data_IF_704817483686
#
_entry.id   IF_704817483686
#
_cell.length_a   1.000
_cell.length_b   1.000
_cell.length_c   1.000
_cell.angle_alpha   90.00
_cell.angle_beta   90.00
_cell.angle_gamma   90.00
#
_symmetry.space_group_name_H-M   'P 1'
#
loop_
_entity.id
_entity.type
_entity.pdbx_description
1 polymer ?
#
# COMPACT_ATOMS: atom_id res chain seq x y z
N UNK A 1 -8.77 -48.15 28.92
CA UNK A 1 -8.73 -46.63 29.62
C UNK A 1 -7.58 -45.39 29.53
N UNK A 2 -7.39 -45.00 28.77
CA UNK A 2 -6.00 -44.09 28.23
C UNK A 2 -6.64 -43.09 27.19
N UNK A 3 -7.43 -43.32 26.26
CA UNK A 3 -7.56 -42.36 25.57
C UNK A 3 -8.79 -41.14 26.17
N UNK A 4 -9.30 -41.48 26.76
CA UNK A 4 -10.53 -40.67 27.18
C UNK A 4 -9.67 -39.29 27.82
N UNK A 5 -8.37 -39.67 28.61
CA UNK A 5 -7.82 -38.52 29.04
C UNK A 5 -7.62 -37.33 27.92
N UNK A 6 -6.39 -37.86 26.65
CA UNK A 6 -6.17 -37.07 26.03
C UNK A 6 -7.06 -36.33 25.24
N UNK A 7 -8.63 -37.06 25.00
CA UNK A 7 -9.47 -36.68 24.25
C UNK A 7 -10.01 -35.42 25.17
N UNK A 8 -9.43 -35.35 26.31
CA UNK A 8 -10.48 -34.00 27.44
C UNK A 8 -9.30 -33.09 26.76
N UNK A 9 -7.78 -33.69 27.25
CA UNK A 9 -6.97 -32.50 26.94
C UNK A 9 -7.04 -31.58 25.96
N UNK A 10 -7.21 -32.41 24.43
CA UNK A 10 -6.94 -31.75 23.42
C UNK A 10 -8.58 -30.83 23.72
N UNK A 11 -9.74 -31.40 23.97
CA UNK A 11 -10.68 -30.45 24.32
C UNK A 11 -10.63 -29.19 24.34
N UNK A 12 -9.77 -29.35 25.96
CA UNK A 12 -9.42 -27.89 26.74
C UNK A 12 -8.73 -27.06 25.62
N UNK A 13 -7.41 -27.88 24.97
CA UNK A 13 -6.58 -26.57 24.03
C UNK A 13 -7.67 -26.17 23.07
N UNK A 14 -8.75 -27.01 22.28
CA UNK A 14 -9.42 -26.55 21.00
C UNK A 14 -10.18 -25.07 21.41
N UNK A 15 -11.18 -25.59 22.88
CA UNK A 15 -11.45 -25.20 23.44
C UNK A 15 -10.90 -23.25 23.87
N UNK A 16 -10.16 -23.55 24.57
CA UNK A 16 -9.37 -22.10 24.78
C UNK A 16 -8.36 -21.39 23.59
N UNK A 17 -8.48 -22.13 22.69
CA UNK A 17 -7.97 -21.82 21.41
C UNK A 17 -9.30 -20.67 20.77
N UNK A 18 -10.05 -21.64 20.21
CA UNK A 18 -11.54 -21.08 20.19
C UNK A 18 -11.98 -20.09 20.74
N UNK A 19 -11.94 -19.56 21.74
CA UNK A 19 -12.10 -18.47 23.08
C UNK A 19 -11.15 -17.46 22.45
N UNK A 20 -9.71 -17.67 22.58
CA UNK A 20 -8.41 -16.46 22.19
C UNK A 20 -9.06 -15.86 20.69
N UNK A 21 -9.23 -16.96 19.65
CA UNK A 21 -9.16 -16.65 18.64
C UNK A 21 -10.72 -15.33 18.41
N UNK A 22 -11.77 -15.72 19.05
CA UNK A 22 -12.93 -15.57 19.12
C UNK A 22 -13.06 -14.02 20.12
N UNK A 23 -12.39 -13.85 20.96
CA UNK A 23 -12.07 -13.04 21.72
C UNK A 23 -11.27 -11.76 21.10
N UNK A 24 -10.01 -12.14 20.27
CA UNK A 24 -9.16 -11.38 20.15
C UNK A 24 -10.01 -10.67 18.83
N UNK A 25 -10.65 -11.27 17.99
CA UNK A 25 -11.16 -10.67 17.09
C UNK A 25 -12.59 -10.14 17.22
N UNK A 26 -13.29 -10.41 18.36
CA UNK A 26 -14.35 -9.30 18.73
C UNK A 26 -14.40 -8.19 19.49
N UNK A 27 -13.10 -8.08 20.85
CA UNK A 27 -13.17 -7.13 21.31
C UNK A 27 -11.83 -6.19 20.59
N UNK A 28 -10.92 -6.82 20.29
CA UNK A 28 -9.89 -5.88 19.14
C UNK A 28 -9.86 -6.66 17.43
N UNK A 29 -11.10 -6.27 16.83
CA UNK A 29 -10.74 -6.36 15.52
C UNK A 29 -9.76 -5.49 15.44
N UNK A 30 -8.88 -6.37 14.65
CA UNK A 30 -7.50 -5.38 13.98
C UNK A 30 -8.48 -4.27 12.85
N UNK A 31 -9.03 -3.37 13.02
CA UNK A 31 -9.50 -2.58 11.78
C UNK A 31 -8.42 -2.04 11.85
N UNK A 32 -7.71 -2.75 10.39
CA UNK A 32 -6.97 -1.73 9.55
C UNK A 32 -8.05 -0.71 8.91
N UNK A 33 -8.88 0.43 9.27
CA UNK A 33 -9.74 0.92 8.87
C UNK A 33 -9.48 2.89 9.43
N UNK A 34 -8.29 2.68 9.84
CA UNK A 34 -7.45 3.76 9.37
C UNK A 34 -6.18 3.85 9.09
N UNK A 35 -5.70 2.98 8.03
CA UNK A 35 -4.69 2.92 6.68
C UNK A 35 -5.36 3.84 5.85
N UNK A 36 -5.99 4.94 6.39
CA UNK A 36 -5.86 5.74 5.08
C UNK A 36 -4.52 6.07 4.67
N UNK A 37 -4.80 5.81 3.18
CA UNK A 37 -3.45 6.03 2.63
C UNK A 37 -2.34 7.24 2.98
N UNK A 38 -3.37 8.10 3.66
CA UNK A 38 -2.57 9.38 4.08
C UNK A 38 -1.54 9.03 5.01
N UNK A 39 -1.67 8.20 5.96
CA UNK A 39 -1.11 7.75 7.16
C UNK A 39 0.17 6.40 6.73
N UNK A 40 -0.01 6.29 5.13
CA UNK A 40 1.52 5.23 5.01
C UNK A 40 2.71 6.55 5.40
N UNK A 41 3.72 5.90 6.20
CA UNK A 41 4.90 6.84 6.48
C UNK A 41 5.45 7.36 4.91
N UNK A 42 5.86 8.36 4.57
CA UNK A 42 6.24 8.67 3.61
C UNK A 42 7.34 7.81 2.82
N UNK A 43 7.93 7.04 3.43
CA UNK A 43 8.63 5.66 2.89
C UNK A 43 8.13 4.91 2.27
N UNK A 44 7.26 4.22 2.57
CA UNK A 44 5.97 3.87 1.85
C UNK A 44 5.58 4.36 0.74
N UNK A 45 5.27 5.59 0.89
CA UNK A 45 4.46 6.33 -0.67
C UNK A 45 5.66 6.23 -1.36
N UNK A 46 6.61 6.40 -0.94
CA UNK A 46 8.34 7.18 -2.34
C UNK A 46 8.25 5.51 -2.67
N UNK A 47 8.14 4.52 -1.96
CA UNK A 47 8.48 3.02 -2.80
C UNK A 47 7.40 2.86 -3.38
N UNK A 48 6.12 2.89 -3.55
CA UNK A 48 4.97 2.86 -3.90
C UNK A 48 4.54 3.27 -5.35
N UNK A 49 5.31 4.73 -5.56
CA UNK A 49 5.64 5.96 -6.60
C UNK A 49 6.90 5.30 -7.88
N UNK A 50 7.73 4.59 -6.98
CA UNK A 50 8.74 4.05 -7.71
C UNK A 50 8.34 2.48 -8.50
N UNK A 51 7.42 2.16 -7.55
CA UNK A 51 6.98 1.13 -8.83
C UNK A 51 6.30 0.95 -9.54
N UNK A 52 5.16 2.11 -9.35
CA UNK A 52 4.18 2.81 -10.40
C UNK A 52 5.17 3.50 -11.34
N UNK A 53 6.59 4.17 -11.39
CA UNK A 53 6.92 4.29 -12.14
C UNK A 53 7.78 3.38 -12.86
N UNK A 54 7.96 2.13 -12.49
CA UNK A 54 8.85 0.83 -13.30
C UNK A 54 7.81 0.36 -13.97
N UNK A 55 6.62 0.41 -13.29
CA UNK A 55 5.34 -0.51 -14.17
C UNK A 55 4.52 0.65 -15.81
N UNK A 56 4.84 1.84 -15.06
CA UNK A 56 4.86 2.66 -16.24
C UNK A 56 5.77 2.84 -17.30
N UNK A 57 7.10 2.15 -17.09
CA UNK A 57 8.53 2.39 -17.75
C UNK A 57 7.83 1.06 -19.08
N UNK A 58 7.26 0.02 -18.31
CA UNK A 58 7.04 -1.08 -18.49
C UNK A 58 5.86 -1.04 -19.73
N UNK A 59 4.82 -0.97 -19.44
CA UNK A 59 3.86 -1.08 -20.44
C UNK A 59 3.41 0.73 -20.81
N UNK A 60 4.48 1.93 -20.45
CA UNK A 60 4.44 2.89 -21.23
C UNK A 60 2.99 3.56 -21.58
N UNK A 61 1.73 3.48 -20.75
CA UNK A 61 0.40 3.70 -20.56
C UNK A 61 0.25 4.72 -19.36
N UNK A 62 0.54 6.11 -19.14
CA UNK A 62 0.78 7.14 -18.49
C UNK A 62 -0.58 6.86 -17.37
N UNK A 63 -2.16 7.03 -18.31
CA UNK A 63 -3.68 6.18 -17.85
C UNK A 63 -3.83 5.46 -16.60
N UNK A 64 -2.95 4.72 -16.62
CA UNK A 64 -2.71 3.48 -15.69
C UNK A 64 -2.35 3.73 -14.51
N UNK A 65 -1.10 4.15 -14.63
CA UNK A 65 0.22 5.03 -13.63
C UNK A 65 -0.89 5.62 -12.77
N UNK A 66 -1.40 7.27 -13.78
CA UNK A 66 -2.56 7.79 -12.52
C UNK A 66 -3.86 7.18 -12.04
N UNK A 67 -4.18 5.99 -12.59
CA UNK A 67 -5.53 5.35 -11.71
C UNK A 67 -5.05 4.61 -10.44
N UNK A 68 -3.73 4.34 -10.59
CA UNK A 68 -2.99 3.50 -9.50
C UNK A 68 -2.55 4.66 -8.62
N UNK A 69 -2.24 5.62 -9.28
CA UNK A 69 -2.17 6.65 -8.05
C UNK A 69 -3.28 7.74 -7.02
N UNK A 70 -4.49 7.66 -7.96
CA UNK A 70 -5.49 8.25 -7.74
C UNK A 70 -6.16 6.81 -6.43
N UNK A 71 -5.85 5.64 -6.21
CA UNK A 71 -6.26 4.68 -5.35
C UNK A 71 -5.81 5.24 -3.89
N UNK A 72 -4.51 5.88 -3.57
CA UNK A 72 -3.79 6.67 -2.73
C UNK A 72 -4.95 7.77 -2.32
N UNK A 73 -5.49 8.65 -2.78
CA UNK A 73 -6.91 9.47 -2.07
C UNK A 73 -6.19 10.27 -2.06
N UNK A 74 -4.83 10.95 -2.30
CA UNK A 74 -4.69 12.66 -2.76
C UNK A 74 -4.78 12.66 -4.17
N UNK A 75 -4.10 14.15 -4.52
CA UNK A 75 -3.82 14.46 -5.70
C UNK A 75 -2.64 13.58 -5.95
N UNK A 76 -2.53 13.05 -7.39
CA UNK A 76 -1.48 12.32 -7.72
C UNK A 76 -0.02 13.21 -7.94
N UNK A 77 -0.37 14.67 -8.67
CA UNK A 77 0.48 15.97 -8.04
C UNK A 77 1.39 15.67 -6.95
N UNK A 78 0.82 16.01 -6.04
CA UNK A 78 1.59 16.20 -4.97
C UNK A 78 1.88 14.65 -3.81
N UNK A 79 1.63 13.32 -4.33
CA UNK A 79 2.00 12.29 -3.78
C UNK A 79 3.69 12.07 -4.97
N UNK A 80 3.59 12.56 -5.82
CA UNK A 80 4.95 12.33 -6.82
C UNK A 80 6.03 13.20 -6.40
N UNK A 81 5.34 14.88 -5.86
CA UNK A 81 6.19 15.77 -5.65
C UNK A 81 6.96 15.39 -4.18
N UNK A 82 5.86 14.62 -3.26
CA UNK A 82 6.32 14.11 -2.01
C UNK A 82 7.26 13.09 -2.31
N UNK A 83 7.26 12.50 -2.74
CA UNK A 83 7.69 10.96 -3.52
C UNK A 83 9.16 11.57 -3.35
N UNK A 84 9.54 12.51 -4.47
CA UNK A 84 10.66 13.12 -5.22
C UNK A 84 11.49 14.04 -3.97
N UNK A 85 10.63 14.67 -3.07
CA UNK A 85 11.53 15.20 -2.12
C UNK A 85 12.04 13.76 -0.89
N UNK A 86 11.27 13.01 -0.85
CA UNK A 86 11.88 11.60 -0.03
C UNK A 86 13.06 11.01 -0.87
N UNK A 87 12.65 10.82 -1.98
CA UNK A 87 13.87 10.06 -2.58
C UNK A 87 15.76 11.07 -2.29
N UNK A 88 15.17 11.83 -2.85
CA UNK A 88 16.49 13.20 -2.46
C UNK A 88 16.77 13.12 -1.12
N UNK A 89 16.25 13.30 -0.09
CA UNK A 89 16.23 13.07 1.16
C UNK A 89 16.96 11.86 1.47
N UNK A 90 16.56 10.85 0.60
CA UNK A 90 17.04 9.27 1.13
C UNK A 90 18.41 9.40 0.77
N UNK A 91 18.87 9.93 -0.47
CA UNK A 91 19.48 10.08 -1.41
C UNK A 91 19.78 8.31 -2.46
N UNK A 92 18.25 8.27 -2.64
CA UNK A 92 18.12 7.30 -3.89
C UNK A 92 18.97 7.51 -5.18
N UNK A 93 19.10 6.23 -5.89
CA UNK A 93 20.19 6.58 -7.17
C UNK A 93 19.84 6.84 -8.21
N UNK A 94 20.44 7.81 -9.33
CA UNK A 94 19.87 8.79 -9.49
C UNK A 94 19.20 8.34 -10.96
N UNK A 95 19.46 7.22 -11.32
CA UNK A 95 18.74 6.42 -12.32
C UNK A 95 16.57 6.63 -11.84
N UNK A 96 16.59 6.03 -10.38
CA UNK A 96 15.43 6.17 -9.78
C UNK A 96 14.96 7.43 -9.78
N UNK A 97 15.51 8.34 -9.61
CA UNK A 97 14.80 9.57 -9.94
C UNK A 97 14.75 9.95 -11.28
N UNK A 98 15.19 9.49 -12.08
CA UNK A 98 15.10 9.98 -13.39
C UNK A 98 13.80 8.86 -13.81
N UNK A 99 13.54 7.63 -13.00
CA UNK A 99 12.29 7.11 -13.80
C UNK A 99 10.63 8.09 -12.67
N UNK A 100 11.01 8.77 -11.41
CA UNK A 100 10.22 9.39 -10.97
C UNK A 100 9.64 10.55 -11.40
N UNK A 101 10.91 11.66 -11.82
CA UNK A 101 10.70 12.83 -13.01
C UNK A 101 9.89 12.67 -14.58
N UNK A 102 10.08 11.30 -14.52
CA UNK A 102 9.54 10.57 -16.36
C UNK A 102 8.50 10.54 -16.15
N UNK A 103 7.69 9.87 -14.66
CA UNK A 103 6.42 9.66 -14.83
C UNK A 103 5.83 11.07 -14.22
N UNK A 104 6.45 12.07 -13.64
CA UNK A 104 5.69 13.39 -13.00
C UNK A 104 5.30 13.86 -14.73
N UNK A 105 6.19 14.31 -15.27
CA UNK A 105 6.20 15.09 -16.33
C UNK A 105 5.31 14.14 -17.64
N UNK A 106 4.84 12.90 -17.68
CA UNK A 106 3.97 12.01 -18.36
C UNK A 106 2.50 12.49 -17.68
N UNK A 107 2.43 12.35 -16.43
CA UNK A 107 1.35 12.51 -15.25
C UNK A 107 1.14 14.00 -15.92
N UNK A 108 1.49 14.95 -15.31
CA UNK A 108 1.37 16.24 -15.26
C UNK A 108 0.59 17.00 -17.27
N UNK A 109 1.07 16.25 -18.47
CA UNK A 109 -0.15 16.26 -19.36
C UNK A 109 -1.38 15.87 -19.75
N UNK A 110 -1.82 15.19 -18.66
CA UNK A 110 -2.61 13.93 -18.38
C UNK A 110 -3.89 14.67 -17.96
N UNK A 111 -3.43 15.34 -16.35
CA UNK A 111 -4.27 15.20 -15.55
C UNK A 111 -5.16 16.73 -15.84
N UNK A 112 -5.00 17.21 -17.14
CA UNK A 112 -4.78 18.30 -17.51
C UNK A 112 -5.94 18.44 -18.55
N UNK A 113 -6.41 16.53 -18.76
CA UNK A 113 -7.59 16.13 -19.56
C UNK A 113 -8.57 15.56 -18.83
N UNK A 114 -8.75 15.48 -17.23
CA UNK A 114 -9.68 15.71 -16.42
C UNK A 114 -10.54 13.91 -16.35
N UNK A 115 -10.43 13.32 -17.43
CA UNK A 115 -11.27 12.40 -16.93
C UNK A 115 -11.06 10.94 -17.31
N UNK A 116 -10.19 10.06 -16.92
CA UNK A 116 -9.49 8.63 -17.38
C UNK A 116 -9.67 7.47 -16.59
N UNK A 117 -10.18 8.01 -15.20
CA UNK A 117 -10.35 6.98 -13.95
C UNK A 117 -12.00 6.97 -14.03
N UNK A 118 -12.80 6.59 -14.39
CA UNK A 118 -13.79 6.04 -14.17
C UNK A 118 -14.30 4.88 -14.93
#
# INVERSE_FOLDING_TARGET
MRYSRIILFILMIIIGLSLGLFYGRVISPVKLVDTNPTDLREDYKADYVLMVAEAYLLEKDPSIALCQLVKLGNSPKEIIEQATVFAVENRYEPDDLVLINNLYESIKGIEISGEICQ
#
